data_IF_795275381293
#
_entry.id   IF_795275381293
#
_cell.length_a   1.000
_cell.length_b   1.000
_cell.length_c   1.000
_cell.angle_alpha   90.00
_cell.angle_beta   90.00
_cell.angle_gamma   90.00
#
_symmetry.space_group_name_H-M   'P 1'
#
loop_
_entity.id
_entity.type
_entity.pdbx_description
1 polymer ?
#
# COMPACT_ATOMS: atom_id res chain seq x y z
N UNK A 1 -7.28 -18.24 -0.36
CA UNK A 1 -6.41 -17.72 -1.15
C UNK A 1 -6.72 -18.17 -2.55
N UNK A 2 -7.42 -16.73 -3.35
CA UNK A 2 -7.66 -17.24 -4.68
C UNK A 2 -7.08 -17.76 -5.31
N UNK A 3 -7.13 -19.34 -5.57
CA UNK A 3 -7.23 -20.42 -6.75
C UNK A 3 -7.22 -19.99 -7.58
N UNK A 4 -7.77 -19.40 -8.37
CA UNK A 4 -8.08 -18.64 -9.69
C UNK A 4 -7.25 -18.24 -10.25
N UNK A 5 -6.03 -17.26 -9.79
CA UNK A 5 -5.48 -16.95 -10.58
C UNK A 5 -3.73 -16.82 -9.84
N UNK A 6 -2.88 -16.84 -10.99
CA UNK A 6 -1.51 -16.76 -10.11
C UNK A 6 -0.78 -15.78 -10.94
N UNK A 7 -0.91 -14.71 -10.07
CA UNK A 7 -0.70 -13.37 -10.42
C UNK A 7 0.82 -13.08 -10.52
N UNK A 8 1.33 -12.50 -11.47
CA UNK A 8 2.48 -12.47 -11.67
C UNK A 8 3.12 -11.24 -11.54
N UNK A 9 4.20 -10.17 -10.96
CA UNK A 9 4.72 -8.95 -11.75
C UNK A 9 4.66 -8.65 -13.29
N UNK A 10 4.26 -7.15 -13.03
CA UNK A 10 4.32 -6.60 -14.67
C UNK A 10 5.26 -6.55 -14.92
N UNK A 11 5.68 -6.35 -16.56
CA UNK A 11 6.67 -6.41 -17.12
C UNK A 11 7.16 -4.86 -17.01
N UNK A 12 6.33 -4.28 -16.84
CA UNK A 12 6.90 -2.84 -16.38
C UNK A 12 8.00 -2.31 -15.15
N UNK A 13 7.69 -3.24 -14.39
CA UNK A 13 7.40 -3.26 -13.05
C UNK A 13 8.87 -4.35 -12.62
N UNK A 14 9.32 -5.58 -13.73
CA UNK A 14 10.42 -6.47 -13.89
C UNK A 14 11.60 -5.25 -14.52
N UNK A 15 11.10 -4.61 -15.25
CA UNK A 15 12.26 -3.79 -16.03
C UNK A 15 12.80 -3.04 -15.05
N UNK A 16 11.95 -2.03 -14.35
CA UNK A 16 12.13 -0.85 -13.55
C UNK A 16 12.86 -1.92 -12.48
N UNK A 17 12.37 -2.35 -11.98
CA UNK A 17 13.23 -3.38 -10.84
C UNK A 17 15.13 -3.85 -11.26
N UNK A 18 14.81 -4.39 -12.35
CA UNK A 18 16.55 -4.67 -13.02
C UNK A 18 17.13 -3.45 -13.04
N UNK A 19 16.35 -2.45 -13.83
CA UNK A 19 17.37 -0.72 -13.94
C UNK A 19 17.67 -0.62 -12.13
N UNK A 20 16.63 -0.20 -11.64
CA UNK A 20 17.22 0.55 -10.27
C UNK A 20 17.79 -0.56 -9.60
N UNK A 21 17.62 -2.06 -9.34
CA UNK A 21 18.16 -2.89 -8.47
C UNK A 21 20.26 -2.93 -8.59
N UNK A 22 20.24 -2.58 -10.29
CA UNK A 22 21.42 -2.61 -10.84
C UNK A 22 22.48 -1.16 -10.25
N UNK A 23 21.49 0.07 -10.16
CA UNK A 23 21.37 1.75 -10.03
C UNK A 23 21.86 1.74 -8.41
N UNK A 24 21.41 1.38 -7.48
CA UNK A 24 21.21 1.11 -6.09
C UNK A 24 21.62 -0.03 -4.95
N UNK A 25 21.90 -0.89 -5.92
CA UNK A 25 22.62 -2.08 -5.01
C UNK A 25 21.80 -3.05 -4.09
N UNK A 26 20.39 -2.35 -4.19
CA UNK A 26 18.98 -3.52 -3.52
C UNK A 26 18.83 -4.43 -4.21
N UNK A 27 19.25 -5.68 -3.76
CA UNK A 27 18.90 -6.92 -4.06
C UNK A 27 17.56 -7.13 -3.77
N UNK A 28 16.96 -8.29 -4.65
CA UNK A 28 15.57 -8.99 -3.79
C UNK A 28 15.73 -9.92 -2.52
N UNK A 29 16.84 -9.80 -2.17
CA UNK A 29 17.13 -10.56 -1.13
C UNK A 29 16.81 -9.55 0.24
N UNK A 30 15.92 -10.31 1.07
CA UNK A 30 15.82 -9.27 2.40
C UNK A 30 16.39 -9.11 2.81
N UNK A 31 16.98 -7.72 2.90
CA UNK A 31 17.95 -7.34 3.66
C UNK A 31 17.59 -5.97 4.90
N UNK A 32 18.05 -5.81 5.65
CA UNK A 32 18.58 -4.52 6.21
C UNK A 32 17.82 -3.55 5.57
N UNK A 33 18.67 -2.85 4.55
CA UNK A 33 18.46 -1.93 3.46
C UNK A 33 17.11 -1.98 3.16
N UNK A 34 16.78 -3.24 2.46
CA UNK A 34 15.47 -3.48 2.11
C UNK A 34 14.51 -3.17 2.94
N UNK A 35 14.35 -3.64 3.65
CA UNK A 35 13.50 -3.12 5.41
C UNK A 35 13.30 -1.74 5.31
N UNK A 36 14.36 -1.13 5.36
CA UNK A 36 14.23 0.43 5.72
C UNK A 36 13.40 0.86 5.08
N UNK A 37 13.93 0.59 3.59
CA UNK A 37 13.29 1.40 2.06
C UNK A 37 11.56 0.94 2.11
N UNK A 38 11.51 -0.35 2.57
CA UNK A 38 10.07 -0.70 2.94
C UNK A 38 9.04 0.17 3.65
N UNK A 39 9.69 0.20 5.11
CA UNK A 39 9.20 1.12 6.21
C UNK A 39 9.18 2.92 5.50
N UNK A 40 9.89 2.90 4.88
CA UNK A 40 10.12 4.57 4.50
C UNK A 40 8.64 4.83 3.51
N UNK A 41 8.71 4.09 2.43
CA UNK A 41 7.48 3.81 1.72
C UNK A 41 6.30 4.19 2.87
N UNK A 42 6.17 3.03 3.67
CA UNK A 42 4.49 3.29 4.50
C UNK A 42 4.31 4.61 5.28
N UNK A 43 5.39 5.21 5.99
CA UNK A 43 5.59 6.52 6.14
C UNK A 43 5.34 7.55 5.55
N UNK A 44 6.10 7.62 4.10
CA UNK A 44 5.43 8.71 3.10
C UNK A 44 4.16 8.48 2.74
N UNK A 45 3.19 6.78 2.33
CA UNK A 45 2.20 6.89 1.83
C UNK A 45 1.27 7.57 2.93
N UNK A 46 1.32 7.08 4.39
CA UNK A 46 0.43 7.19 5.42
C UNK A 46 0.35 8.79 5.39
N UNK A 47 1.50 9.55 5.78
CA UNK A 47 1.22 10.70 5.52
C UNK A 47 0.73 11.16 3.97
N UNK A 48 0.98 11.24 3.27
CA UNK A 48 0.01 11.34 1.95
C UNK A 48 -1.34 11.00 1.72
N UNK A 49 -1.69 9.94 2.43
CA UNK A 49 -2.77 9.57 2.04
C UNK A 49 -4.28 9.36 3.08
N UNK A 50 -3.57 9.50 4.46
CA UNK A 50 -3.97 9.40 5.44
C UNK A 50 -4.33 11.16 6.10
N UNK A 51 -3.06 11.50 6.67
CA UNK A 51 -2.34 12.78 6.99
C UNK A 51 -3.65 13.93 6.01
N UNK A 52 -2.99 13.67 4.66
CA UNK A 52 -3.29 15.03 3.53
C UNK A 52 -4.73 14.44 2.88
N UNK A 53 -4.68 13.03 2.13
CA UNK A 53 -5.47 13.35 1.07
C UNK A 53 -6.97 12.79 1.61
N UNK A 54 -7.00 11.98 2.87
CA UNK A 54 -8.47 11.90 3.50
C UNK A 54 -9.03 12.84 4.29
N UNK A 55 -8.18 13.48 5.13
CA UNK A 55 -8.19 14.50 5.75
C UNK A 55 -8.72 16.03 4.93
N UNK A 56 -7.92 15.99 3.71
CA UNK A 56 -8.93 16.81 2.72
C UNK A 56 -10.06 16.72 2.08
N UNK A 57 -10.36 15.19 2.00
CA UNK A 57 -11.63 14.77 1.25
C UNK A 57 -12.75 14.84 2.43
N UNK A 58 -12.65 15.09 3.61
CA UNK A 58 -12.93 14.98 4.80
C UNK A 58 -13.58 16.34 4.96
N UNK A 59 -12.13 17.52 5.01
CA UNK A 59 -13.15 18.76 5.39
C UNK A 59 -13.66 19.27 4.43
N UNK A 60 -13.36 18.88 2.57
CA UNK A 60 -14.25 19.61 1.24
C UNK A 60 -16.09 19.25 1.46
N UNK A 61 -15.78 17.81 1.81
CA UNK A 61 -17.28 17.15 1.84
C UNK A 61 -18.34 17.54 3.50
N UNK A 62 -17.52 18.58 4.24
CA UNK A 62 -17.93 18.41 5.39
C UNK A 62 -18.17 17.60 6.29
N UNK A 63 -17.76 16.59 6.15
CA UNK A 63 -17.66 15.43 6.51
C UNK A 63 -17.05 14.75 7.73
N UNK A 64 -17.28 15.46 8.87
CA UNK A 64 -16.44 15.10 10.28
C UNK A 64 -18.21 14.57 10.71
N UNK A 65 -17.29 13.40 11.55
CA UNK A 65 -17.97 12.68 12.76
C UNK A 65 -18.43 11.11 12.18
N UNK A 66 -20.16 11.32 11.56
CA UNK A 66 -20.52 10.02 11.08
C UNK A 66 -20.81 9.77 9.56
N UNK A 67 -20.14 10.89 9.05
CA UNK A 67 -19.79 10.62 7.38
C UNK A 67 -18.07 10.50 7.16
N UNK A 68 -17.29 10.61 7.98
CA UNK A 68 -15.95 10.62 7.96
C UNK A 68 -15.74 9.07 7.01
N UNK A 69 -16.09 8.05 6.79
CA UNK A 69 -16.16 6.85 6.45
C UNK A 69 -15.88 7.07 4.61
N UNK A 70 -16.99 7.86 4.04
CA UNK A 70 -16.35 8.54 2.72
C UNK A 70 -15.39 8.53 2.62
N UNK A 71 -14.53 9.58 2.87
CA UNK A 71 -13.62 9.93 2.95
C UNK A 71 -12.58 8.92 3.02
N UNK A 72 -12.74 7.95 3.85
CA UNK A 72 -11.97 6.98 3.78
C UNK A 72 -11.96 5.43 2.52
N UNK A 73 -13.23 5.69 2.38
CA UNK A 73 -13.76 5.09 1.13
C UNK A 73 -12.86 5.72 -0.20
N UNK A 74 -13.11 6.45 -0.29
CA UNK A 74 -12.41 7.00 -0.94
C UNK A 74 -11.00 7.16 -1.71
N UNK A 75 -10.36 7.70 -0.52
CA UNK A 75 -8.92 8.12 0.21
C UNK A 75 -8.64 6.13 -0.57
N UNK A 76 -8.95 5.06 -0.29
CA UNK A 76 -8.52 4.00 -0.19
C UNK A 76 -8.81 3.10 -1.55
N UNK A 77 -9.78 3.88 -2.27
CA UNK A 77 -9.88 3.62 -3.60
C UNK A 77 -8.89 4.70 -4.58
N UNK A 78 -8.52 5.69 -3.91
CA UNK A 78 -7.25 6.26 -5.34
C UNK A 78 -5.64 5.53 -4.36
N UNK A 79 -5.96 4.85 -3.48
CA UNK A 79 -4.53 4.19 -3.16
C UNK A 79 -4.38 3.21 -3.66
N UNK A 80 -5.63 2.23 -3.66
CA UNK A 80 -5.50 0.84 -4.70
C UNK A 80 -5.75 1.30 -5.85
N UNK A 81 -5.77 2.47 -6.23
CA UNK A 81 -5.71 2.64 -8.26
C UNK A 81 -4.25 2.91 -8.43
N UNK A 82 -3.38 3.53 -7.39
CA UNK A 82 -2.58 3.92 -7.30
C UNK A 82 -1.27 2.51 -7.52
N UNK A 83 -1.54 1.60 -7.19
CA UNK A 83 -1.14 0.24 -7.45
C UNK A 83 -1.69 -0.65 -8.22
N UNK A 84 -2.48 0.16 -9.42
CA UNK A 84 -2.67 -0.70 -10.59
C UNK A 84 -1.27 -0.58 -11.47
N UNK A 85 -1.36 -1.83 -12.44
CA UNK A 85 0.02 -2.16 -13.27
C UNK A 85 1.09 -2.62 -12.55
N UNK A 86 1.21 -3.03 -11.05
CA UNK A 86 2.05 -4.15 -10.22
C UNK A 86 2.18 -5.30 -10.58
N UNK A 87 0.90 -5.60 -10.13
CA UNK A 87 0.78 -7.29 -11.17
C UNK A 87 -0.23 -8.10 -11.85
N UNK A 88 -0.18 -8.67 -12.55
CA UNK A 88 -0.97 -8.95 -13.62
C UNK A 88 -1.23 -10.61 -13.28
N UNK A 89 -2.63 -10.35 -13.16
CA UNK A 89 -3.98 -9.36 -13.83
C UNK A 89 -3.68 -8.25 -12.85
N UNK A 90 -3.87 -7.38 -13.00
CA UNK A 90 -4.37 -5.69 -11.77
C UNK A 90 -5.17 -6.03 -10.73
N UNK A 91 -6.26 -6.56 -11.33
CA UNK A 91 -7.57 -6.63 -10.40
C UNK A 91 -6.91 -7.17 -9.24
N UNK A 92 -6.24 -8.07 -9.36
CA UNK A 92 -5.79 -8.52 -8.51
C UNK A 92 -5.35 -8.00 -7.23
N UNK A 93 -4.64 -7.61 -7.63
CA UNK A 93 -3.82 -6.13 -6.65
C UNK A 93 -4.42 -4.77 -5.93
N UNK A 94 -5.60 -4.93 -6.51
CA UNK A 94 -6.79 -3.70 -6.52
C UNK A 94 -7.48 -4.55 -4.87
N UNK A 95 -7.78 -5.15 -5.49
CA UNK A 95 -8.89 -6.11 -4.71
C UNK A 95 -7.79 -6.45 -2.97
N UNK A 96 -7.30 -6.86 -3.02
CA UNK A 96 -6.04 -7.41 -2.05
C UNK A 96 -5.68 -5.36 -0.72
N UNK A 97 -5.38 -4.80 -1.68
CA UNK A 97 -5.20 -3.37 -1.41
C UNK A 97 -6.12 -2.20 -0.92
N UNK A 98 -7.33 -2.41 -1.81
CA UNK A 98 -8.28 -1.62 -1.11
C UNK A 98 -9.23 -1.89 0.09
N UNK A 99 -8.65 -3.15 1.01
CA UNK A 99 -9.67 -3.39 2.01
C UNK A 99 -8.33 -2.61 3.33
N UNK A 100 -7.23 -2.99 2.67
CA UNK A 100 -6.18 -2.80 3.49
C UNK A 100 -6.33 -1.18 3.86
N UNK A 101 -6.39 -0.91 2.88
CA UNK A 101 -7.11 0.97 2.71
C UNK A 101 -7.96 1.48 3.54
N UNK A 102 -8.97 0.76 3.35
CA UNK A 102 -10.01 0.74 3.97
C UNK A 102 -9.64 0.45 5.98
N UNK A 103 -9.18 -0.20 6.26
CA UNK A 103 -8.62 -0.75 7.29
C UNK A 103 -7.97 -0.06 7.91
N UNK A 104 -6.72 0.78 7.39
CA UNK A 104 -6.02 1.75 7.61
C UNK A 104 -6.38 2.87 7.73
N UNK A 105 -7.51 3.29 7.06
CA UNK A 105 -8.06 4.49 6.95
C UNK A 105 -8.99 4.80 8.35
N UNK A 106 -9.63 3.25 8.55
CA UNK A 106 -10.38 3.49 9.76
C UNK A 106 -9.38 3.77 11.23
N UNK A 107 -8.26 2.76 11.21
CA UNK A 107 -7.26 2.77 12.19
C UNK A 107 -6.76 4.35 12.52
N UNK A 108 -6.94 5.21 11.03
CA UNK A 108 -6.21 6.64 11.11
C UNK A 108 -7.01 7.51 12.40
N UNK A 109 -8.28 6.97 11.63
CA UNK A 109 -9.66 8.14 12.50
C UNK A 109 -9.61 7.82 13.84
N UNK A 110 -9.01 6.47 14.18
CA UNK A 110 -9.59 6.01 15.66
C UNK A 110 -8.41 6.59 17.08
N UNK A 111 -7.09 5.78 16.07
CA UNK A 111 -5.46 5.80 16.45
C UNK A 111 -4.61 7.14 16.59
N UNK A 112 -4.89 7.71 15.47
CA UNK A 112 -3.92 8.92 14.74
C UNK A 112 -3.05 8.01 13.58
N UNK A 113 -1.86 8.68 13.27
CA UNK A 113 -0.83 8.10 12.15
C UNK A 113 0.47 7.55 12.39
N UNK A 114 0.85 7.31 13.51
CA UNK A 114 1.61 6.54 14.01
C UNK A 114 1.35 5.33 14.38
N UNK A 115 -0.10 5.09 14.33
CA UNK A 115 -0.96 3.31 14.42
C UNK A 115 -0.67 2.98 12.99
N UNK A 116 -0.99 3.54 11.91
CA UNK A 116 -1.03 3.59 10.27
C UNK A 116 0.44 3.40 9.94
N UNK A 117 1.08 4.32 10.21
CA UNK A 117 2.70 3.71 9.73
C UNK A 117 2.87 2.74 10.45
N UNK A 118 2.80 2.23 11.67
CA UNK A 118 3.20 1.02 12.36
C UNK A 118 2.73 0.00 11.52
N UNK A 119 1.35 0.19 11.43
CA UNK A 119 0.68 -1.64 10.97
C UNK A 119 1.10 -1.45 9.65
N UNK A 120 0.90 -0.49 8.89
CA UNK A 120 1.61 -0.93 7.33
C UNK A 120 2.62 -1.05 7.26
N UNK A 121 3.73 -0.41 8.00
CA UNK A 121 5.45 -0.86 8.12
C UNK A 121 5.23 -2.22 8.47
N UNK A 122 4.65 -3.00 9.27
CA UNK A 122 4.44 -4.44 9.67
C UNK A 122 4.37 -5.55 8.54
N UNK A 123 3.43 -4.66 7.84
CA UNK A 123 2.31 -5.15 6.50
C UNK A 123 3.54 -5.53 5.38
N UNK A 124 3.96 -4.38 5.37
CA UNK A 124 5.31 -4.63 4.00
C UNK A 124 6.46 -5.41 4.85
N UNK A 125 6.62 -5.59 5.97
CA UNK A 125 7.67 -5.90 6.54
C UNK A 125 7.26 -7.70 6.17
N UNK A 126 6.07 -7.69 6.79
CA UNK A 126 5.34 -8.98 6.42
C UNK A 126 5.60 -9.87 5.14
N UNK A 127 5.31 -8.75 3.92
CA UNK A 127 5.33 -9.24 2.83
C UNK A 127 6.64 -9.51 1.96
N UNK A 128 7.38 -8.88 2.62
CA UNK A 128 8.80 -9.08 2.19
C UNK A 128 9.29 -10.65 2.11
N UNK A 129 8.56 -11.63 3.48
CA UNK A 129 8.85 -12.89 3.35
C UNK A 129 7.76 -13.60 2.49
N UNK A 130 6.30 -13.21 2.58
CA UNK A 130 5.35 -13.58 2.26
C UNK A 130 5.20 -13.79 0.56
N UNK A 131 5.00 -12.77 0.27
CA UNK A 131 5.15 -12.34 -1.07
C UNK A 131 5.80 -12.82 -2.22
N UNK A 132 6.42 -12.94 -2.17
CA UNK A 132 7.47 -14.26 -3.47
C UNK A 132 6.67 -15.68 -3.20
N UNK A 133 5.61 -16.30 -2.60
CA UNK A 133 5.13 -17.77 -2.42
C UNK A 133 3.42 -17.27 -2.79
N UNK A 134 3.36 -16.16 -2.97
CA UNK A 134 1.86 -15.22 -3.44
C UNK A 134 1.78 -14.72 -5.06
N UNK A 135 3.44 -14.58 -5.53
CA UNK A 135 3.38 -14.23 -6.71
C UNK A 135 4.61 -15.45 -7.34
N UNK A 136 3.77 -16.36 -8.61
CA UNK A 136 3.85 -17.11 -8.92
C UNK A 136 4.17 -17.27 -10.84
#
# INVERSE_FOLDING_TARGET
MLLLTSPQLSEAIKQLSKDQGARLGISSEPTVLTALVLIAFAFGEEILFRLGIQNYLAQQFRRNGNKYWVAVVLTSAIWALAHANILTPEWVKIVQIFPLGIALGFLFKKYGLESCIFAHGIFNLSMMWIGPYLIT
#
